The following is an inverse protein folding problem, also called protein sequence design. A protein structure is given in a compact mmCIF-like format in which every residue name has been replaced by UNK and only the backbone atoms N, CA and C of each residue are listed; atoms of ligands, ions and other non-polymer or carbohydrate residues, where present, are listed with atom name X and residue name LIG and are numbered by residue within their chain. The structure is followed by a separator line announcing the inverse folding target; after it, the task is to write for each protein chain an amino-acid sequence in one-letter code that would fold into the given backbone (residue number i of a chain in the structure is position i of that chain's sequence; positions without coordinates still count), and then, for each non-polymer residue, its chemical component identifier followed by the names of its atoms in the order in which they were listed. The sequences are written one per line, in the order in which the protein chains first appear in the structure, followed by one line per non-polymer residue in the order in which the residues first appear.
data_IF_099023499360
#
_entry.id   IF_099023499360
#
_cell.length_a   1.000
_cell.length_b   1.000
_cell.length_c   1.000
_cell.angle_alpha   90.00
_cell.angle_beta   90.00
_cell.angle_gamma   90.00
#
_symmetry.space_group_name_H-M   'P 1'
#
loop_
_entity.id
_entity.type
_entity.pdbx_description
1 polymer ?
#
# COMPACT_ATOMS: atom_id res chain seq x y z
N UNK A 1 -18.05 12.22 8.83
CA UNK A 1 -16.21 12.66 9.52
C UNK A 1 -15.49 13.20 8.40
N UNK A 2 -15.96 14.35 7.93
CA UNK A 2 -14.61 15.20 7.30
C UNK A 2 -14.03 15.62 8.56
N UNK A 3 -12.48 15.33 8.32
CA UNK A 3 -11.21 15.21 8.94
C UNK A 3 -10.26 15.29 8.39
N UNK A 4 -8.98 15.94 9.28
CA UNK A 4 -7.47 16.55 8.75
C UNK A 4 -6.72 15.46 9.43
N UNK A 5 -5.82 14.62 9.09
CA UNK A 5 -5.19 13.83 9.67
C UNK A 5 -3.27 14.28 9.43
N UNK A 6 -2.63 14.11 10.18
CA UNK A 6 -0.84 14.36 9.28
C UNK A 6 -0.17 12.64 8.92
N UNK A 7 0.30 12.79 8.30
CA UNK A 7 1.21 11.50 8.26
C UNK A 7 2.54 11.72 7.14
N UNK A 8 3.97 11.10 8.17
CA UNK A 8 5.20 11.28 7.61
C UNK A 8 5.19 12.98 7.05
N UNK A 9 4.89 13.55 8.53
CA UNK A 9 5.15 14.96 8.16
C UNK A 9 3.98 16.14 7.39
N UNK A 10 3.51 14.91 6.67
CA UNK A 10 2.08 15.82 5.61
C UNK A 10 0.96 15.93 6.01
N UNK A 11 0.29 16.98 5.58
CA UNK A 11 -1.53 17.16 6.01
C UNK A 11 -2.21 16.45 4.97
N UNK A 12 -2.84 15.35 5.58
CA UNK A 12 -4.58 14.60 4.54
C UNK A 12 -5.62 14.99 4.80
N UNK A 13 -6.88 15.15 4.08
CA UNK A 13 -7.95 15.15 4.40
C UNK A 13 -8.14 13.98 4.70
N UNK A 14 -9.08 13.52 5.45
CA UNK A 14 -10.19 12.12 5.36
C UNK A 14 -10.91 11.97 5.36
N UNK A 15 -12.16 11.12 5.10
CA UNK A 15 -13.85 10.94 5.17
C UNK A 15 -14.09 9.97 4.87
N UNK A 16 -15.35 9.34 5.09
CA UNK A 16 -15.82 8.02 5.36
C UNK A 16 -15.31 6.95 3.71
N UNK A 17 -14.69 7.65 2.70
CA UNK A 17 -14.45 6.97 1.43
C UNK A 17 -13.25 6.29 1.76
N UNK A 18 -11.96 6.60 2.69
CA UNK A 18 -10.59 6.47 2.73
C UNK A 18 -9.87 5.75 3.94
N UNK A 19 -9.53 4.77 4.08
CA UNK A 19 -8.89 4.20 5.40
C UNK A 19 -7.98 5.60 5.85
N UNK A 20 -8.56 5.82 7.71
CA UNK A 20 -7.48 7.10 7.84
C UNK A 20 -6.12 6.55 7.80
N UNK A 21 -5.08 7.49 7.45
CA UNK A 21 -3.70 6.42 7.57
C UNK A 21 -3.45 6.37 9.27
N UNK A 22 -2.60 5.36 9.28
CA UNK A 22 -1.77 4.57 10.06
C UNK A 22 -0.21 4.93 10.65
N UNK A 23 -0.14 5.07 11.72
CA UNK A 23 0.96 5.55 11.77
C UNK A 23 2.22 3.93 11.81
N UNK A 24 1.89 3.28 11.91
CA UNK A 24 2.58 1.60 11.21
C UNK A 24 2.52 2.23 9.89
N UNK A 25 2.15 2.29 8.55
CA UNK A 25 2.01 2.79 7.41
C UNK A 25 3.28 3.72 7.50
N UNK A 26 3.31 4.42 8.50
CA UNK A 26 4.98 5.66 8.05
C UNK A 26 5.94 4.61 8.08
N UNK A 27 5.81 4.01 8.60
CA UNK A 27 7.44 3.10 8.77
C UNK A 27 7.45 2.24 8.00
N UNK A 28 6.31 2.17 6.66
CA UNK A 28 6.36 1.11 5.17
C UNK A 28 7.12 2.17 4.58
N UNK A 29 6.45 3.35 4.39
CA UNK A 29 6.94 4.75 3.48
C UNK A 29 8.61 4.69 3.90
N UNK A 30 9.32 4.68 5.20
CA UNK A 30 10.23 5.33 5.55
C UNK A 30 11.48 4.22 4.84
N UNK A 31 11.10 2.80 5.06
CA UNK A 31 11.96 1.75 4.62
C UNK A 31 12.09 1.74 2.91
N UNK A 32 10.87 2.37 2.51
CA UNK A 32 11.05 2.65 1.08
C UNK A 32 11.57 3.59 0.95
N UNK A 33 11.57 4.79 1.45
CA UNK A 33 12.63 5.96 1.29
C UNK A 33 14.13 5.57 1.64
N UNK A 34 14.38 4.96 2.65
CA UNK A 34 15.55 4.60 2.88
C UNK A 34 16.58 3.88 2.35
N UNK A 35 15.68 2.90 1.52
CA UNK A 35 16.42 1.69 0.74
C UNK A 35 16.61 2.50 -0.78
N UNK A 36 15.69 3.58 -1.35
CA UNK A 36 15.59 4.49 -2.38
C UNK A 36 16.25 5.92 -2.63
N UNK A 37 16.77 6.04 -1.56
CA UNK A 37 16.86 7.62 -1.75
C UNK A 37 18.84 8.01 -2.07
N UNK A 38 19.00 6.89 -1.65
CA UNK A 38 20.89 7.23 -2.85
C UNK A 38 20.41 6.22 -3.88
N UNK A 39 19.45 6.17 -4.87
CA UNK A 39 19.90 5.66 -6.26
C UNK A 39 19.33 6.67 -7.04
N UNK A 40 20.37 6.73 -7.95
CA UNK A 40 20.48 8.08 -9.02
C UNK A 40 19.62 7.23 -10.03
N UNK A 41 18.57 8.04 -10.52
CA UNK A 41 17.81 7.63 -11.40
C UNK A 41 16.13 7.73 -11.27
N UNK A 42 15.55 7.78 -12.65
CA UNK A 42 14.36 8.41 -12.03
C UNK A 42 13.28 6.98 -12.07
N UNK A 43 12.96 6.60 -10.39
CA UNK A 43 12.53 5.13 -10.24
C UNK A 43 10.46 5.97 -10.65
N UNK A 44 10.08 4.35 -11.17
CA UNK A 44 8.45 4.94 -11.32
C UNK A 44 7.95 3.85 -10.33
N UNK A 45 7.45 4.22 -9.64
CA UNK A 45 6.80 3.73 -8.48
C UNK A 45 4.97 3.68 -8.72
N UNK A 46 4.42 2.65 -8.04
CA UNK A 46 2.87 2.00 -8.13
C UNK A 46 2.57 1.82 -6.68
N UNK A 47 1.53 2.74 -6.26
CA UNK A 47 0.78 2.64 -4.59
C UNK A 47 -1.16 1.41 -5.36
N UNK A 48 -0.90 0.77 -4.86
CA UNK A 48 -1.92 -0.10 -5.13
C UNK A 48 -2.89 -0.55 -3.80
N UNK A 49 -4.11 0.50 -4.22
CA UNK A 49 -4.93 0.50 -2.89
C UNK A 49 -5.13 1.87 -2.15
N UNK A 50 -4.37 2.68 -2.79
CA UNK A 50 -3.98 4.43 -2.77
C UNK A 50 -4.79 4.86 -1.45
N UNK A 51 -6.39 4.59 -1.06
CA UNK A 51 -7.04 5.40 -0.59
C UNK A 51 -7.01 6.69 -0.33
N UNK A 52 -6.19 7.19 0.86
CA UNK A 52 -6.17 8.85 0.72
C UNK A 52 -4.85 9.24 -0.01
N UNK A 53 -4.13 8.50 -0.72
CA UNK A 53 -2.81 8.45 -1.30
C UNK A 53 -1.68 8.99 -0.52
N UNK A 54 -1.89 8.61 1.16
CA UNK A 54 -1.41 8.82 1.83
C UNK A 54 0.20 7.88 1.58
N UNK A 55 0.81 6.65 1.23
CA UNK A 55 1.88 6.65 0.84
C UNK A 55 2.10 6.98 -0.89
N UNK A 56 1.25 7.14 -1.30
CA UNK A 56 1.88 7.34 -3.24
C UNK A 56 2.38 9.13 -2.64
N UNK A 57 1.76 9.87 -2.28
CA UNK A 57 2.21 11.81 -2.09
C UNK A 57 3.48 11.54 -1.28
N UNK A 58 3.48 10.73 0.02
CA UNK A 58 4.72 10.85 0.84
C UNK A 58 6.03 10.28 0.30
N UNK A 59 5.93 9.39 -0.84
CA UNK A 59 7.25 8.73 -1.85
C UNK A 59 7.32 9.98 -2.89
N UNK A 60 6.54 10.76 -3.29
CA UNK A 60 6.29 11.25 -4.43
C UNK A 60 6.90 12.72 -3.60
N UNK A 61 6.87 13.35 -2.53
CA UNK A 61 7.49 14.18 -1.74
C UNK A 61 8.35 14.07 -1.31
N UNK A 62 9.28 12.53 -1.13
CA UNK A 62 10.86 12.42 -0.33
C UNK A 62 11.57 11.83 -1.36
N UNK A 63 10.66 11.37 -2.47
CA UNK A 63 11.87 11.02 -4.23
C UNK A 63 10.97 11.47 -5.10
N UNK A 64 11.50 13.24 -5.10
CA UNK A 64 10.67 14.05 -6.23
C UNK A 64 11.79 13.67 -7.40
N UNK A 65 12.13 12.81 -7.91
CA UNK A 65 12.75 12.59 -9.22
C UNK A 65 11.93 11.12 -9.56
N UNK A 66 11.17 10.73 -8.98
CA UNK A 66 10.35 9.48 -8.82
C UNK A 66 8.93 10.04 -9.96
N UNK A 67 8.76 8.72 -10.66
CA UNK A 67 7.49 8.94 -11.42
C UNK A 67 6.28 8.30 -10.45
N UNK A 68 5.38 8.86 -9.66
CA UNK A 68 4.39 8.33 -8.98
C UNK A 68 3.24 7.40 -9.74
N UNK A 69 2.96 6.08 -9.62
CA UNK A 69 1.33 5.99 -9.98
C UNK A 69 0.67 5.19 -8.54
N UNK A 70 -0.95 5.79 -8.43
CA UNK A 70 -1.55 4.90 -7.33
C UNK A 70 -2.99 4.59 -7.83
N UNK A 71 -3.19 3.29 -7.37
CA UNK A 71 -4.83 2.78 -8.26
C UNK A 71 -5.35 2.60 -6.96
N UNK A 72 -6.68 2.84 -7.42
CA UNK A 72 -7.75 2.80 -5.95
C UNK A 72 -8.76 2.10 -7.36
N UNK A 73 -9.66 1.00 -6.69
CA UNK A 73 -11.05 1.03 -7.43
C UNK A 73 -12.36 2.07 -7.12
N UNK A 74 -11.90 2.44 -5.84
CA UNK A 74 -12.84 3.91 -5.51
C UNK A 74 -13.07 5.22 -6.25
N UNK A 75 -13.78 5.37 -7.12
CA UNK A 75 -13.40 6.81 -7.69
C UNK A 75 -13.60 7.97 -6.09
N UNK A 76 -14.36 8.06 -5.46
CA UNK A 76 -14.37 8.74 -4.15
C UNK A 76 -13.03 9.22 -3.59
N UNK A 77 -12.01 7.85 -3.47
CA UNK A 77 -11.09 7.47 -2.78
C UNK A 77 -10.02 8.23 -3.44
N UNK A 78 -10.29 7.88 -4.77
CA UNK A 78 -9.10 8.67 -6.07
C UNK A 78 -9.60 10.37 -5.73
N UNK A 79 -10.52 10.90 -5.87
CA UNK A 79 -11.15 12.28 -5.75
C UNK A 79 -10.33 12.75 -4.25
N UNK A 80 -10.55 11.86 -3.12
CA UNK A 80 -9.85 12.59 -2.23
C UNK A 80 -8.15 12.59 -2.16
N UNK A 81 -7.55 11.36 -2.72
CA UNK A 81 -6.58 11.23 -3.21
C UNK A 81 -5.65 12.48 -3.77
N UNK A 82 -6.07 13.04 -4.76
CA UNK A 82 -6.20 13.95 -5.44
C UNK A 82 -6.07 15.12 -5.17
N UNK A 83 -6.85 15.37 -4.10
CA UNK A 83 -7.09 16.82 -3.57
C UNK A 83 -6.09 16.71 -2.53
N UNK A 84 -5.52 15.24 -1.89
CA UNK A 84 -4.41 15.71 -1.05
C UNK A 84 -3.25 16.00 -1.89
N UNK A 85 -2.74 15.28 -3.02
CA UNK A 85 -1.82 15.90 -3.98
C UNK A 85 -1.35 17.17 -4.38
N UNK A 86 -2.70 17.87 -4.05
CA UNK A 86 -2.49 19.19 -4.50
C UNK A 86 -2.53 20.26 -3.06
N UNK A 87 -2.67 19.53 -2.33
CA UNK A 87 -2.05 19.98 -1.04
C UNK A 87 -0.72 19.96 -0.27
N UNK A 88 -0.21 18.96 -0.96
CA UNK A 88 0.63 18.56 -0.76
C UNK A 88 1.34 19.00 -1.66
N UNK A 89 1.56 19.49 -2.68
CA UNK A 89 2.15 19.97 -4.08
C UNK A 89 2.70 18.83 -4.43
N UNK A 90 2.70 17.73 -4.75
CA UNK A 90 3.40 16.66 -5.89
C UNK A 90 2.32 16.39 -6.91
N UNK A 91 2.99 15.92 -7.89
CA UNK A 91 2.66 14.92 -9.01
C UNK A 91 2.25 13.12 -8.51
N UNK A 92 1.30 13.42 -8.43
CA UNK A 92 1.03 11.84 -8.76
C UNK A 92 -0.47 11.21 -9.83
N UNK A 93 0.08 10.19 -10.72
CA UNK A 93 -0.61 9.72 -11.35
C UNK A 93 -1.97 8.48 -11.01
N UNK A 94 -3.00 9.33 -10.92
CA UNK A 94 -4.28 8.14 -10.15
C UNK A 94 -4.93 7.57 -11.45
N UNK A 95 -5.66 6.41 -11.01
CA UNK A 95 -5.54 5.43 -11.98
C UNK A 95 -7.09 4.97 -11.37
N UNK A 96 -8.27 4.74 -12.23
CA UNK A 96 -9.02 3.97 -11.22
C UNK A 96 -9.13 2.17 -11.90
N UNK A 97 -9.21 1.42 -10.75
CA UNK A 97 -8.39 0.41 -11.63
C UNK A 97 -9.00 -0.99 -10.47
N UNK A 98 -10.24 -1.90 -10.87
CA UNK A 98 -9.85 -2.96 -9.74
C UNK A 98 -8.68 -4.07 -10.14
N UNK A 99 -8.04 -3.89 -8.82
CA UNK A 99 -6.94 -4.81 -8.97
C UNK A 99 -7.25 -6.18 -8.91
N UNK A 100 -8.32 -6.85 -8.21
CA UNK A 100 -8.92 -8.34 -8.67
C UNK A 100 -8.92 -8.48 -9.87
N UNK A 101 -9.58 -7.60 -10.86
CA UNK A 101 -9.69 -7.99 -11.83
C UNK A 101 -8.77 -7.71 -13.26
N UNK A 102 -7.88 -6.97 -12.90
CA UNK A 102 -6.20 -6.80 -13.32
C UNK A 102 -5.88 -7.71 -14.04
N UNK A 103 -5.20 -8.28 -15.11
CA UNK A 103 -4.22 -9.35 -15.39
C UNK A 103 -3.15 -8.84 -15.85
N UNK A 104 -3.16 -7.41 -15.99
CA UNK A 104 -1.84 -6.76 -16.29
C UNK A 104 -1.58 -5.38 -16.13
N UNK A 105 -0.59 -4.63 -16.09
CA UNK A 105 -0.70 -3.15 -15.86
C UNK A 105 0.36 -2.16 -16.77
N UNK A 106 0.34 -3.30 -18.11
CA UNK A 106 1.24 -2.86 -18.95
C UNK A 106 2.19 -1.89 -19.24
N UNK A 107 3.13 -1.78 -18.28
CA UNK A 107 4.22 -1.17 -17.34
C UNK A 107 4.62 -1.47 -16.52
N UNK A 108 6.07 -1.21 -16.10
CA UNK A 108 7.27 -2.07 -15.35
C UNK A 108 7.19 -0.58 -14.45
N UNK A 109 7.39 -1.48 -13.50
CA UNK A 109 7.73 -0.27 -12.12
C UNK A 109 9.09 -0.89 -11.40
N UNK A 110 9.80 0.06 -10.94
CA UNK A 110 10.65 -0.16 -10.23
C UNK A 110 10.29 -0.22 -8.66
N UNK A 111 9.52 -0.29 -8.26
CA UNK A 111 8.86 0.08 -6.59
C UNK A 111 6.96 -0.40 -6.75
N UNK A 112 6.45 -1.70 -6.39
CA UNK A 112 5.15 -1.61 -6.22
C UNK A 112 4.94 -1.55 -4.53
N UNK A 113 4.09 -0.48 -3.79
CA UNK A 113 3.91 -1.14 -2.20
C UNK A 113 2.27 -0.97 -2.67
N UNK A 114 1.76 -1.91 -1.37
CA UNK A 114 0.36 -1.96 -0.99
C UNK A 114 0.19 -1.94 0.34
N UNK A 115 -0.79 -1.19 0.92
CA UNK A 115 -1.21 -1.77 2.02
C UNK A 115 -3.02 -1.84 1.78
N UNK A 116 -3.36 -3.57 1.43
CA UNK A 116 -4.45 -3.92 0.96
C UNK A 116 -5.01 -3.81 2.26
N UNK A 117 -6.33 -4.28 1.86
CA UNK A 117 -7.70 -5.00 2.90
C UNK A 117 -6.93 -6.37 3.65
N UNK A 118 -6.50 -6.35 4.35
CA UNK A 118 -6.10 -7.80 5.60
C UNK A 118 -7.10 -7.74 6.55
N UNK A 119 -7.77 -7.31 6.96
CA UNK A 119 -8.68 -7.47 7.99
C UNK A 119 -9.70 -8.72 7.90
N UNK A 120 -9.50 -9.90 8.65
CA UNK A 120 -10.58 -10.61 8.91
C UNK A 120 -11.74 -10.57 9.35
N UNK A 121 -12.93 -11.02 8.74
CA UNK A 121 -14.21 -11.11 9.33
C UNK A 121 -14.16 -11.14 11.05
N UNK A 122 -13.30 -12.84 11.75
CA UNK A 122 -12.96 -13.10 12.89
C UNK A 122 -12.67 -11.93 13.72
N UNK A 123 -11.61 -10.99 12.88
CA UNK A 123 -11.04 -9.93 13.44
C UNK A 123 -11.96 -8.50 14.34
N UNK A 124 -13.11 -8.47 13.74
CA UNK A 124 -13.95 -7.59 13.93
C UNK A 124 -14.55 -7.11 15.50
N UNK A 125 -13.95 -7.98 16.15
CA UNK A 125 -14.16 -7.89 17.54
C UNK A 125 -13.22 -7.03 18.31
N UNK A 126 -12.39 -7.05 17.45
CA UNK A 126 -10.84 -6.64 18.25
C UNK A 126 -10.76 -5.01 17.58
N UNK A 127 -11.73 -4.61 16.70
CA UNK A 127 -11.75 -3.09 15.75
C UNK A 127 -12.33 -2.10 16.69
N UNK A 128 -11.86 -1.07 16.89
CA UNK A 128 -12.84 -0.22 17.77
C UNK A 128 -13.49 0.14 17.26
N UNK A 129 -14.97 0.49 17.57
CA UNK A 129 -16.02 0.72 17.17
C UNK A 129 -16.41 2.15 16.29
N UNK A 130 -15.21 3.32 16.43
CA UNK A 130 -15.10 3.96 15.53
C UNK A 130 -14.71 3.84 14.73
N UNK A 131 -13.72 3.28 13.80
CA UNK A 131 -13.30 2.46 12.74
C UNK A 131 -14.95 1.59 12.18
N UNK A 132 -15.47 0.51 12.52
CA UNK A 132 -16.32 0.18 12.40
C UNK A 132 -17.48 1.14 11.74
N UNK A 133 -17.77 1.80 12.23
CA UNK A 133 -18.99 2.88 11.92
C UNK A 133 -18.71 3.94 11.11
N UNK A 134 -17.41 4.43 10.71
CA UNK A 134 -16.84 5.35 9.98
C UNK A 134 -16.24 5.29 8.78
N UNK A 135 -15.04 4.02 8.62
CA UNK A 135 -14.37 3.71 7.62
C UNK A 135 -14.73 2.68 6.87
N UNK A 136 -14.72 3.06 5.63
CA UNK A 136 -15.27 1.57 4.47
C UNK A 136 -14.54 0.35 4.69
N UNK A 137 -16.05 -0.64 4.84
CA UNK A 137 -16.03 -2.11 4.84
C UNK A 137 -14.69 -2.24 4.05
N UNK A 138 -14.70 -1.86 2.16
CA UNK A 138 -13.86 -2.40 1.67
C UNK A 138 -12.51 -2.16 1.57
N UNK A 139 -12.14 -0.94 2.28
CA UNK A 139 -10.56 -0.46 2.78
C UNK A 139 -10.29 -1.59 3.66
N UNK A 140 -11.05 -2.08 4.98
CA UNK A 140 -10.75 -3.24 5.97
C UNK A 140 -10.74 -5.03 5.68
N UNK A 141 -12.03 -5.05 5.43
CA UNK A 141 -12.05 -7.06 5.38
C UNK A 141 -11.96 -7.41 4.09
N UNK A 142 -11.09 -8.69 4.48
CA UNK A 142 -11.25 -9.46 3.40
C UNK A 142 -12.29 -10.93 3.77
N UNK A 143 -12.43 -11.65 3.33
CA UNK A 143 -13.15 -13.23 3.70
C UNK A 143 -12.58 -13.57 4.87
N UNK A 144 -12.81 -14.28 5.98
CA UNK A 144 -12.08 -15.53 6.42
C UNK A 144 -11.37 -16.78 6.04
N UNK A 145 -11.75 -17.09 4.66
CA UNK A 145 -11.79 -18.46 3.87
C UNK A 145 -10.66 -17.95 2.94
N UNK A 146 -10.39 -16.52 2.42
CA UNK A 146 -9.46 -15.85 1.84
C UNK A 146 -8.51 -14.73 2.43
N UNK A 147 -7.92 -15.13 2.90
CA UNK A 147 -7.09 -13.93 4.06
C UNK A 147 -6.30 -13.24 2.97
N UNK A 148 -5.86 -13.72 2.14
CA UNK A 148 -4.15 -13.52 1.11
C UNK A 148 -4.94 -12.90 -0.32
N UNK A 149 -6.15 -12.99 -0.47
CA UNK A 149 -7.04 -13.06 -2.26
C UNK A 149 -5.72 -12.04 -2.29
N UNK A 150 -5.82 -10.47 -2.18
CA UNK A 150 -5.35 -9.06 -2.61
C UNK A 150 -3.28 -9.50 -2.54
N UNK A 151 -3.25 -9.77 -1.43
CA UNK A 151 -1.51 -10.35 -1.72
C UNK A 151 -0.89 -10.90 -2.76
N UNK A 152 -2.30 -12.30 -3.38
CA UNK A 152 -1.64 -12.94 -4.26
C UNK A 152 -2.04 -12.17 -5.37
N UNK A 153 -3.09 -11.59 -5.55
CA UNK A 153 -3.00 -11.01 -6.49
C UNK A 153 -2.00 -10.04 -7.06
N UNK A 154 -1.71 -8.96 -6.14
CA UNK A 154 -1.06 -7.73 -6.51
C UNK A 154 0.38 -7.97 -6.23
N UNK A 155 0.94 -9.42 -5.89
CA UNK A 155 2.42 -10.38 -5.86
C UNK A 155 2.34 -11.24 -7.54
N UNK A 156 0.91 -11.64 -8.25
CA UNK A 156 1.19 -12.05 -9.46
C UNK A 156 1.78 -10.67 -10.74
N UNK A 157 0.30 -9.39 -9.91
CA UNK A 157 1.02 -8.59 -11.08
C UNK A 157 1.99 -8.13 -11.08
N UNK A 158 2.83 -8.29 -9.65
CA UNK A 158 4.37 -7.83 -9.66
C UNK A 158 5.81 -8.43 -10.13
N UNK A 159 5.05 -10.00 -10.20
CA UNK A 159 5.86 -10.93 -11.10
C UNK A 159 5.98 -10.63 -13.12
N UNK A 160 5.19 -9.62 -13.39
CA UNK A 160 4.68 -9.43 -14.37
C UNK A 160 5.33 -7.76 -14.35
N UNK A 161 4.96 -6.93 -13.75
CA UNK A 161 4.85 -5.78 -13.72
C UNK A 161 6.45 -5.13 -13.07
N UNK A 162 7.05 -5.72 -12.13
CA UNK A 162 8.20 -5.50 -11.96
C UNK A 162 9.34 -5.05 -12.86
N UNK A 163 10.52 -4.41 -13.15
CA UNK A 163 11.56 -4.32 -13.45
C UNK A 163 12.28 -5.24 -13.11
N UNK A 164 14.15 -5.44 -13.37
CA UNK A 164 14.70 -6.71 -13.49
C UNK A 164 14.87 -7.06 -12.03
N UNK A 165 15.57 -5.45 -11.80
CA UNK A 165 15.36 -5.36 -9.99
C UNK A 165 14.52 -4.53 -9.30
N UNK A 166 13.35 -4.52 -9.29
CA UNK A 166 12.59 -4.00 -8.50
C UNK A 166 11.95 -4.45 -7.22
N UNK A 167 11.63 -4.14 -6.79
CA UNK A 167 10.69 -4.85 -5.25
C UNK A 167 9.39 -4.25 -5.19
N UNK A 168 8.86 -5.03 -4.32
CA UNK A 168 7.33 -5.56 -3.86
C UNK A 168 7.54 -5.28 -2.33
N UNK A 169 6.77 -4.22 -2.06
CA UNK A 169 6.54 -4.12 -0.86
C UNK A 169 5.17 -4.36 0.10
N UNK A 170 4.56 -4.62 0.97
CA UNK A 170 3.53 -4.39 1.85
C UNK A 170 3.33 -4.37 3.07
N UNK A 171 2.44 -3.62 3.31
CA UNK A 171 1.41 -3.71 5.07
C UNK A 171 1.47 -5.38 4.93
N UNK A 172 1.29 -6.18 6.00
CA UNK A 172 0.81 -7.17 5.82
C UNK A 172 -0.14 -7.23 7.88
N UNK A 173 -0.96 -8.54 7.75
CA UNK A 173 -1.97 -8.57 8.98
C UNK A 173 -0.68 -9.16 10.00
N UNK A 174 -0.49 -8.25 10.96
CA UNK A 174 0.15 -9.16 12.06
C UNK A 174 0.62 -10.42 12.44
N UNK A 175 -0.73 -10.77 12.33
CA UNK A 175 -1.12 -12.71 12.30
C UNK A 175 -0.61 -13.74 10.86
N UNK A 176 -0.43 -12.69 9.73
CA UNK A 176 -0.44 -13.62 8.91
C UNK A 176 1.18 -13.51 8.24
N UNK A 177 2.59 -13.34 9.19
CA UNK A 177 3.56 -13.20 8.46
C UNK A 177 4.14 -14.44 8.28
N UNK A 178 3.65 -15.38 8.37
CA UNK A 178 4.07 -16.93 8.26
C UNK A 178 3.56 -17.05 6.97
N UNK A 179 2.20 -17.35 6.66
CA UNK A 179 1.47 -17.12 5.66
C UNK A 179 2.23 -16.50 4.37
N UNK A 180 2.50 -15.33 4.68
CA UNK A 180 3.12 -14.43 3.81
C UNK A 180 4.37 -14.49 3.17
N UNK A 181 4.92 -15.28 3.88
CA UNK A 181 6.49 -15.29 3.36
C UNK A 181 6.27 -17.06 2.68
N UNK A 182 5.53 -18.00 3.19
CA UNK A 182 5.19 -19.01 2.50
C UNK A 182 4.41 -18.63 0.76
N UNK A 183 3.45 -18.07 1.25
CA UNK A 183 3.27 -17.24 -0.38
C UNK A 183 4.55 -16.92 -1.25
N UNK A 184 4.97 -16.04 -0.54
CA UNK A 184 5.85 -15.22 -1.78
C UNK A 184 6.56 -16.07 -2.02
N UNK A 185 7.42 -16.98 -0.73
CA UNK A 185 8.28 -18.04 -1.38
C UNK A 185 7.97 -19.02 -2.37
N UNK A 186 6.56 -19.42 -2.23
CA UNK A 186 5.92 -20.51 -3.89
C UNK A 186 5.74 -19.32 -4.89
N UNK A 187 5.71 -18.41 -5.14
CA UNK A 187 5.63 -17.42 -5.88
C UNK A 187 7.14 -17.23 -6.21
N UNK A 188 7.98 -18.09 -5.94
CA UNK A 188 9.74 -17.75 -6.59
C UNK A 188 9.94 -16.25 -6.34
N UNK A 189 9.36 -15.80 -5.39
CA UNK A 189 10.08 -14.26 -4.87
C UNK A 189 11.40 -14.24 -4.23
N UNK A 190 12.24 -13.81 -3.63
CA UNK A 190 13.64 -13.75 -3.71
C UNK A 190 13.73 -12.12 -2.51
N UNK A 191 15.00 -12.93 -1.58
CA UNK A 191 15.39 -11.88 -0.55
C UNK A 191 14.05 -11.27 -0.17
N UNK A 192 13.26 -12.20 0.82
CA UNK A 192 12.09 -12.22 1.30
C UNK A 192 12.54 -11.57 2.82
N UNK A 193 12.08 -10.11 3.39
CA UNK A 193 12.23 -9.64 4.25
C UNK A 193 11.10 -9.15 5.27
N UNK A 194 10.74 -9.99 6.44
CA UNK A 194 9.68 -9.16 7.28
C UNK A 194 9.89 -8.44 8.73
N UNK A 195 9.36 -7.41 8.53
CA UNK A 195 9.98 -6.68 9.66
C UNK A 195 8.66 -6.53 10.40
N UNK A 196 9.04 -5.60 11.82
CA UNK A 196 8.09 -5.71 12.61
C UNK A 196 7.95 -4.07 13.21
N UNK A 197 6.78 -3.86 13.69
CA UNK A 197 6.23 -2.14 13.99
C UNK A 197 7.15 -2.23 15.12
N UNK A 198 7.06 -0.81 15.55
CA UNK A 198 7.59 -0.30 16.85
C UNK A 198 6.79 -1.09 17.66
N UNK A 199 5.91 -1.38 17.36
CA UNK A 199 5.15 -2.19 18.80
C UNK A 199 5.55 -3.78 18.98
N UNK A 200 6.44 -4.18 17.92
CA UNK A 200 7.15 -5.61 18.05
C UNK A 200 5.93 -6.80 17.10
N UNK A 201 5.33 -5.88 16.34
CA UNK A 201 4.07 -7.32 15.34
C UNK A 201 4.59 -7.21 14.06
N UNK A 202 4.44 -8.37 13.57
CA UNK A 202 5.04 -8.20 12.08
C UNK A 202 3.60 -7.42 11.35
N UNK A 203 4.92 -6.52 10.33
CA UNK A 203 3.90 -5.48 9.90
C UNK A 203 4.03 -5.36 8.22
N UNK A 204 5.45 -5.44 7.80
CA UNK A 204 5.54 -4.82 6.58
C UNK A 204 6.74 -6.13 6.01
N UNK A 205 6.53 -6.79 4.58
CA UNK A 205 7.35 -7.45 4.16
C UNK A 205 8.02 -6.97 2.97
N UNK A 206 8.95 -7.06 2.20
CA UNK A 206 9.40 -6.79 1.24
C UNK A 206 10.18 -8.02 0.25
N UNK A 207 10.54 -7.98 -0.99
CA UNK A 207 10.96 -8.93 -1.94
C UNK A 207 11.34 -8.68 -3.46
N UNK A 208 11.97 -9.18 -3.81
CA UNK A 208 12.54 -8.78 -4.62
C UNK A 208 12.54 -9.96 -5.89
N UNK A 209 11.95 -9.38 -7.22
CA UNK A 209 11.42 -10.07 -7.91
C UNK A 209 12.70 -11.51 -8.55
N UNK A 210 13.80 -11.07 -8.64
CA UNK A 210 15.03 -12.16 -8.89
C UNK A 210 16.12 -11.85 -7.70
#
# INVERSE_FOLDING_TARGET
LLGKTSFYGLDFEVNENVLIPRPETEELVEWIIKNHSKKHGQLKILDIGTGSGCIAISLAKNLPESSVFAIDVSEMALATAKKNATVNEVNVTFIQKNILETEDLEQQFDIIVSNPPYVRNLEKKEIKKNVLDHEPHLALFVEDNDALIFYRKIAALAQKNLSPNGQLYFEINQYLGVEMKDLLEKMNFKNIELRKDIYGNDRMIKVDLR
#
